data_IF_944624783238
#
_entry.id   IF_944624783238
#
_cell.length_a   1.000
_cell.length_b   1.000
_cell.length_c   1.000
_cell.angle_alpha   90.00
_cell.angle_beta   90.00
_cell.angle_gamma   90.00
#
_symmetry.space_group_name_H-M   'P 1'
#
loop_
_entity.id
_entity.type
_entity.pdbx_description
1 polymer ?
#
# COMPACT_ATOMS: atom_id res chain seq x y z
N UNK A 1 32.42 14.61 -30.54
CA UNK A 1 32.11 14.78 -29.13
C UNK A 1 30.66 15.02 -29.34
N UNK A 2 29.87 14.12 -28.40
CA UNK A 2 28.61 14.11 -28.29
C UNK A 2 27.93 15.55 -28.21
N UNK A 3 26.97 16.07 -28.41
CA UNK A 3 26.50 17.29 -28.28
C UNK A 3 25.72 17.02 -27.03
N UNK A 4 25.84 17.82 -25.85
CA UNK A 4 24.81 17.99 -25.33
C UNK A 4 23.11 17.99 -25.15
N UNK A 5 22.00 18.08 -25.13
CA UNK A 5 21.02 18.35 -25.36
C UNK A 5 20.89 19.94 -24.50
N UNK A 6 20.60 21.06 -25.10
CA UNK A 6 20.15 22.01 -24.39
C UNK A 6 19.13 22.32 -23.87
N UNK A 7 18.26 21.44 -24.17
CA UNK A 7 16.89 21.85 -23.28
C UNK A 7 15.82 20.92 -22.23
N UNK A 8 15.93 20.99 -21.21
CA UNK A 8 15.86 19.29 -20.40
C UNK A 8 14.69 18.72 -20.82
N UNK A 9 14.79 17.66 -20.72
CA UNK A 9 13.29 17.06 -20.93
C UNK A 9 11.96 17.13 -20.60
N UNK A 10 11.09 16.72 -21.29
CA UNK A 10 9.57 17.58 -21.42
C UNK A 10 9.32 17.57 -19.68
N UNK A 11 9.67 17.17 -18.90
CA UNK A 11 9.03 16.76 -17.32
C UNK A 11 9.56 17.95 -16.25
N UNK A 12 10.54 18.33 -17.03
CA UNK A 12 11.72 19.27 -16.25
C UNK A 12 11.64 20.78 -16.14
N UNK A 13 10.61 20.94 -16.20
CA UNK A 13 10.25 22.52 -15.71
C UNK A 13 10.49 22.39 -14.08
N UNK A 14 11.30 22.61 -13.49
CA UNK A 14 12.17 23.52 -12.79
C UNK A 14 13.07 23.22 -12.66
N UNK A 15 14.51 23.55 -13.22
CA UNK A 15 15.87 23.76 -12.80
C UNK A 15 16.04 24.45 -11.38
N UNK A 16 16.21 23.81 -10.46
CA UNK A 16 17.45 24.36 -9.52
C UNK A 16 16.95 25.85 -9.20
N UNK A 17 15.87 26.62 -7.68
CA UNK A 17 16.20 27.37 -7.05
C UNK A 17 16.01 27.27 -5.25
N UNK A 18 16.93 26.69 -4.50
CA UNK A 18 16.84 26.17 -2.93
C UNK A 18 15.54 25.54 -2.48
N UNK A 19 15.94 24.55 -1.34
CA UNK A 19 14.70 24.20 -0.93
C UNK A 19 13.53 24.91 -0.30
N UNK A 20 12.19 25.07 -0.59
CA UNK A 20 10.92 25.86 -0.76
C UNK A 20 11.20 26.34 0.78
N UNK A 21 10.66 28.15 1.23
CA UNK A 21 11.11 28.42 2.28
C UNK A 21 10.25 27.85 3.39
N UNK A 22 10.97 27.73 4.87
CA UNK A 22 10.94 26.85 5.89
C UNK A 22 8.99 27.67 6.53
N UNK A 23 7.96 26.79 6.14
CA UNK A 23 6.78 26.87 7.23
C UNK A 23 7.24 26.13 8.19
N UNK A 24 7.55 27.96 9.29
CA UNK A 24 7.81 27.85 10.40
C UNK A 24 6.97 27.11 11.73
N UNK A 25 5.63 26.74 11.07
CA UNK A 25 4.78 25.65 11.78
C UNK A 25 4.51 23.83 11.74
N UNK A 26 5.45 23.54 10.56
CA UNK A 26 5.74 22.27 9.81
C UNK A 26 6.49 21.71 11.39
N UNK A 27 5.75 20.31 11.58
CA UNK A 27 6.16 19.59 12.58
C UNK A 27 7.69 18.88 11.89
N UNK A 28 8.70 18.48 12.90
CA UNK A 28 9.82 17.85 12.65
C UNK A 28 9.83 16.96 11.50
N UNK A 29 8.51 16.17 11.62
CA UNK A 29 8.69 15.02 10.50
C UNK A 29 8.19 15.36 9.45
N UNK A 30 7.16 15.94 8.74
CA UNK A 30 7.12 16.93 7.81
C UNK A 30 8.33 17.44 7.07
N UNK A 31 9.13 17.99 8.04
CA UNK A 31 10.86 19.07 7.50
C UNK A 31 11.37 17.66 6.88
N UNK A 32 11.63 16.60 7.83
CA UNK A 32 12.71 15.59 7.25
C UNK A 32 12.42 14.99 6.31
N UNK A 33 10.63 14.56 5.87
CA UNK A 33 9.78 13.96 5.01
C UNK A 33 10.49 15.22 3.80
N UNK A 34 9.96 16.33 3.70
CA UNK A 34 10.34 17.39 2.73
C UNK A 34 12.15 16.84 2.08
N UNK A 35 13.14 17.23 3.36
CA UNK A 35 14.36 16.92 3.08
C UNK A 35 14.84 15.55 2.08
N UNK A 36 14.34 14.51 2.27
CA UNK A 36 14.16 13.11 1.89
C UNK A 36 13.98 13.15 0.49
N UNK A 37 12.69 13.47 0.55
CA UNK A 37 12.02 14.11 -0.84
C UNK A 37 12.74 14.55 -1.76
N UNK A 38 13.28 15.81 -1.64
CA UNK A 38 14.48 16.51 -2.21
C UNK A 38 15.82 15.94 -2.84
N UNK A 39 16.11 14.94 -2.06
CA UNK A 39 17.33 14.41 -2.21
C UNK A 39 16.96 13.27 -2.92
N UNK A 40 15.72 12.69 -3.33
CA UNK A 40 15.44 11.53 -3.71
C UNK A 40 15.62 11.63 -5.54
N UNK A 41 15.96 10.23 -5.84
CA UNK A 41 15.67 10.27 -7.45
C UNK A 41 13.89 10.74 -8.04
N UNK A 42 14.07 11.22 -8.58
CA UNK A 42 13.11 11.85 -9.90
C UNK A 42 11.95 10.90 -9.91
N UNK A 43 12.40 9.33 -10.05
CA UNK A 43 11.45 7.87 -9.87
C UNK A 43 10.98 8.01 -8.65
N UNK A 44 11.58 8.37 -8.11
CA UNK A 44 10.87 8.02 -6.27
C UNK A 44 10.39 9.22 -5.91
N UNK A 45 10.74 10.36 -6.47
CA UNK A 45 9.58 11.77 -6.41
C UNK A 45 8.40 11.91 -7.03
N UNK A 46 8.47 11.32 -8.30
CA UNK A 46 6.96 11.02 -9.52
C UNK A 46 6.21 9.84 -8.17
N UNK A 47 7.25 8.77 -7.67
CA UNK A 47 6.05 7.63 -6.98
C UNK A 47 5.39 8.14 -5.68
N UNK A 48 6.49 9.34 -4.93
CA UNK A 48 5.65 9.93 -3.71
C UNK A 48 3.95 10.72 -4.05
N UNK A 49 4.07 11.71 -5.13
CA UNK A 49 3.52 12.59 -5.78
C UNK A 49 2.07 12.02 -5.93
N UNK A 50 2.54 10.63 -6.84
CA UNK A 50 1.46 10.13 -7.55
C UNK A 50 0.61 8.71 -6.29
N UNK A 51 1.79 8.29 -4.95
CA UNK A 51 1.00 7.74 -4.38
C UNK A 51 -0.22 8.75 -3.41
N UNK A 52 0.24 9.78 -3.02
CA UNK A 52 -0.82 10.93 -2.74
C UNK A 52 -1.82 10.99 -3.47
N UNK A 53 -1.69 11.38 -5.01
CA UNK A 53 -2.45 11.75 -5.88
C UNK A 53 -3.76 10.90 -5.95
N UNK A 54 -3.09 9.46 -5.91
CA UNK A 54 -3.91 8.17 -5.91
C UNK A 54 -4.36 7.14 -5.34
N UNK A 55 -4.19 7.61 -3.36
CA UNK A 55 -4.55 7.21 -2.54
C UNK A 55 -6.45 6.80 -2.68
N UNK A 56 -6.69 5.70 -2.61
CA UNK A 56 -7.84 5.35 -2.59
C UNK A 56 -8.63 5.67 -1.09
N UNK A 57 -8.45 5.63 -0.24
CA UNK A 57 -8.91 6.50 1.00
C UNK A 57 -9.16 8.03 0.99
N UNK A 58 -10.24 8.39 1.82
CA UNK A 58 -10.28 10.02 1.67
C UNK A 58 -9.61 10.59 2.43
N UNK A 59 -8.89 11.90 1.58
CA UNK A 59 -8.01 12.35 2.36
C UNK A 59 -7.93 13.92 2.12
N UNK A 60 -7.62 15.32 2.11
CA UNK A 60 -7.49 16.17 2.23
C UNK A 60 -6.75 16.91 0.61
N UNK A 61 -5.83 15.58 0.11
CA UNK A 61 -5.62 16.51 -1.47
C UNK A 61 -5.47 15.15 -1.99
N UNK A 62 -7.12 14.05 -1.94
CA UNK A 62 -7.44 13.25 -3.22
C UNK A 62 -7.82 13.84 -4.55
N UNK A 63 -6.92 13.46 -5.11
CA UNK A 63 -7.39 13.65 -6.52
C UNK A 63 -6.18 14.78 -6.97
N UNK A 64 -5.74 15.32 -5.73
CA UNK A 64 -5.53 16.96 -6.47
C UNK A 64 -3.59 16.58 -6.79
N UNK A 65 -2.94 17.50 -7.92
CA UNK A 65 -1.44 17.53 -7.41
C UNK A 65 -1.29 18.62 -6.63
N UNK A 66 -0.71 17.66 -5.57
CA UNK A 66 0.27 18.38 -4.89
C UNK A 66 1.42 19.17 -5.34
N UNK A 67 1.29 20.10 -5.34
CA UNK A 67 2.90 21.20 -5.66
C UNK A 67 4.18 21.22 -4.69
N UNK A 68 5.31 21.16 -5.20
CA UNK A 68 6.65 20.67 -4.54
C UNK A 68 5.95 21.54 -2.83
N UNK A 69 5.76 23.19 -3.06
CA UNK A 69 5.38 23.92 -2.27
C UNK A 69 4.32 23.36 -0.83
N UNK A 70 3.63 22.79 -1.25
CA UNK A 70 2.77 22.67 -0.24
C UNK A 70 2.75 21.17 0.22
N UNK A 71 3.97 20.61 -0.06
CA UNK A 71 4.33 18.99 -0.12
C UNK A 71 4.46 18.68 1.23
N UNK A 72 4.84 19.36 2.30
CA UNK A 72 4.98 19.41 3.87
C UNK A 72 3.96 19.65 4.27
N UNK A 73 2.76 20.71 4.17
CA UNK A 73 1.47 20.91 4.71
C UNK A 73 0.61 19.16 4.35
N UNK A 74 0.97 19.22 2.68
CA UNK A 74 -0.19 17.15 2.05
C UNK A 74 0.31 15.92 2.83
N UNK A 75 2.05 16.34 3.05
CA UNK A 75 2.42 15.23 4.40
C UNK A 75 1.77 15.57 5.59
N UNK A 76 1.95 16.31 6.14
CA UNK A 76 1.19 17.22 7.65
C UNK A 76 -0.28 16.54 8.09
N UNK A 77 -0.60 16.84 7.01
CA UNK A 77 -2.88 16.64 6.79
C UNK A 77 -2.69 15.15 6.57
N UNK A 78 -1.79 14.35 6.18
CA UNK A 78 -1.60 12.60 5.29
C UNK A 78 -2.68 12.09 6.69
N UNK A 79 -3.42 11.09 6.61
CA UNK A 79 -3.59 9.93 6.99
C UNK A 79 -2.50 9.30 7.81
N UNK A 80 -2.58 8.16 9.04
CA UNK A 80 -1.45 8.07 9.60
C UNK A 80 -0.91 6.46 8.39
N UNK A 81 -1.71 5.61 7.63
CA UNK A 81 -1.88 4.72 6.65
C UNK A 81 -0.70 5.69 5.60
N UNK A 82 -0.99 6.50 4.80
CA UNK A 82 -0.44 7.27 3.93
C UNK A 82 1.16 7.44 3.98
N UNK A 83 0.99 8.34 5.32
CA UNK A 83 2.24 8.70 6.06
C UNK A 83 3.16 7.88 5.78
N UNK A 84 3.04 6.13 6.85
CA UNK A 84 3.77 5.05 6.91
C UNK A 84 3.78 4.71 5.29
N UNK A 85 2.95 4.31 4.66
CA UNK A 85 3.69 4.66 3.18
C UNK A 85 4.32 5.45 1.69
N UNK A 86 4.51 6.47 2.40
CA UNK A 86 5.78 7.57 1.86
C UNK A 86 6.48 7.58 2.28
N UNK A 87 6.64 7.54 4.03
CA UNK A 87 7.72 7.21 4.49
C UNK A 87 8.44 5.31 3.97
N UNK A 88 7.45 4.41 3.88
CA UNK A 88 7.98 3.30 2.89
C UNK A 88 9.10 3.48 1.54
N UNK A 89 8.45 4.33 0.84
CA UNK A 89 8.78 4.85 -0.48
C UNK A 89 10.13 5.59 -0.59
N UNK A 90 9.73 6.61 0.45
CA UNK A 90 11.13 7.37 0.47
C UNK A 90 12.64 6.29 1.02
N UNK A 91 11.81 5.94 2.35
CA UNK A 91 13.43 4.98 3.03
C UNK A 91 13.84 3.81 2.34
N UNK A 92 12.98 3.27 1.70
CA UNK A 92 13.51 2.01 0.55
C UNK A 92 13.66 2.25 -0.70
N UNK A 93 13.10 4.05 -1.54
CA UNK A 93 14.16 4.60 -2.75
C UNK A 93 13.40 3.94 -3.37
N UNK A 94 11.92 3.27 -3.40
CA UNK A 94 11.06 2.86 -4.42
C UNK A 94 10.76 3.55 -5.43
N UNK A 95 10.49 3.28 -6.38
CA UNK A 95 9.78 4.06 -7.80
C UNK A 95 8.64 3.30 -8.28
N UNK A 96 7.44 3.09 -7.08
CA UNK A 96 6.72 2.36 -7.18
C UNK A 96 5.80 2.96 -6.14
N UNK A 97 4.13 3.63 -7.12
CA UNK A 97 3.22 4.46 -6.36
C UNK A 97 2.38 3.12 -5.59
N UNK A 98 1.76 3.44 -4.29
CA UNK A 98 0.88 2.81 -4.28
C UNK A 98 -0.88 3.39 -3.86
N UNK A 99 -1.52 2.61 -3.84
CA UNK A 99 -3.14 3.04 -3.90
C UNK A 99 -3.60 3.16 -2.60
N UNK A 100 -3.11 2.04 -1.91
CA UNK A 100 -3.59 1.89 -0.52
C UNK A 100 -2.46 0.88 0.15
N UNK A 101 -2.81 0.95 1.40
CA UNK A 101 -1.89 0.48 2.74
C UNK A 101 -1.78 -1.03 2.40
N UNK A 102 -3.06 -1.69 1.85
CA UNK A 102 -3.35 -3.11 0.96
C UNK A 102 -2.22 -3.27 -0.03
N UNK A 103 -2.40 -2.42 -0.78
CA UNK A 103 -1.29 -2.63 -2.04
C UNK A 103 0.06 -2.00 -1.69
N UNK A 104 0.45 -1.68 -0.62
CA UNK A 104 2.37 -1.46 0.31
C UNK A 104 2.41 -2.90 0.49
N UNK A 105 1.62 -3.57 1.34
CA UNK A 105 2.06 -4.91 2.25
C UNK A 105 1.70 -6.11 1.28
N UNK A 106 0.89 -5.81 0.25
CA UNK A 106 0.94 -7.17 -0.76
C UNK A 106 2.27 -7.11 -1.40
N UNK A 107 2.70 -5.93 -1.82
CA UNK A 107 3.86 -5.91 -2.52
C UNK A 107 5.26 -5.87 -1.34
N UNK A 108 5.04 -5.32 -0.28
CA UNK A 108 6.28 -5.42 0.35
C UNK A 108 6.20 -7.50 1.37
N UNK A 109 5.29 -8.14 1.33
CA UNK A 109 5.60 -9.65 0.92
C UNK A 109 5.60 -9.94 -0.09
N UNK A 110 5.60 -9.50 -1.37
CA UNK A 110 5.97 -9.86 -2.46
C UNK A 110 7.05 -10.11 -2.64
N UNK A 111 7.70 -8.83 -2.64
CA UNK A 111 9.62 -8.28 -2.43
C UNK A 111 9.73 -9.41 -1.43
N UNK A 112 9.71 -9.49 -0.38
CA UNK A 112 9.76 -10.11 0.87
C UNK A 112 10.64 -11.94 0.63
N UNK A 113 9.79 -12.29 -0.72
CA UNK A 113 9.64 -13.54 -0.87
C UNK A 113 8.16 -14.45 0.05
N UNK A 114 7.85 -13.61 1.10
CA UNK A 114 6.96 -14.51 2.24
C UNK A 114 5.12 -14.03 1.69
N UNK A 115 5.25 -14.01 -0.23
CA UNK A 115 3.58 -14.40 -0.30
C UNK A 115 3.04 -15.84 0.05
N UNK A 116 3.81 -16.50 -0.80
CA UNK A 116 3.34 -18.29 -0.54
C UNK A 116 2.87 -18.59 1.03
N UNK A 117 3.78 -18.01 2.12
CA UNK A 117 4.03 -17.98 3.36
C UNK A 117 2.33 -17.89 4.07
N UNK A 118 2.15 -16.19 3.79
CA UNK A 118 1.08 -15.79 3.89
C UNK A 118 -0.14 -16.59 3.23
N UNK A 119 -0.33 -17.07 2.09
CA UNK A 119 -1.20 -17.97 1.37
C UNK A 119 -1.91 -18.98 1.85
N UNK A 120 -0.62 -19.90 3.01
CA UNK A 120 -0.89 -21.03 3.01
C UNK A 120 -0.24 -21.51 4.37
N UNK A 121 -0.32 -20.09 5.37
CA UNK A 121 0.05 -20.33 6.67
C UNK A 121 -1.47 -20.01 7.40
N UNK A 122 -1.91 -20.15 8.27
CA UNK A 122 -2.65 -20.05 9.48
C UNK A 122 -1.59 -19.27 10.25
N UNK A 123 -2.27 -17.66 10.97
CA UNK A 123 -1.66 -17.41 12.77
C UNK A 123 -2.48 -18.38 13.70
N UNK A 124 -1.31 -18.39 14.75
CA UNK A 124 -2.10 -18.40 15.94
C UNK A 124 -2.95 -17.68 15.99
N UNK A 125 -3.93 -18.57 17.31
CA UNK A 125 -5.19 -17.48 18.08
C UNK A 125 -4.16 -16.27 18.55
N UNK A 126 -3.55 -15.98 19.34
CA UNK A 126 -2.68 -15.10 20.02
C UNK A 126 -2.33 -14.03 19.05
N UNK A 127 -1.55 -14.38 17.73
CA UNK A 127 -1.25 -13.64 16.31
C UNK A 127 -2.00 -13.23 16.45
N UNK A 128 -3.37 -13.82 15.77
CA UNK A 128 -4.70 -13.69 14.90
C UNK A 128 -5.33 -12.25 15.49
N UNK A 129 -5.44 -12.42 16.65
CA UNK A 129 -5.64 -11.55 17.89
C UNK A 129 -5.39 -9.63 17.91
N UNK A 130 -3.68 -9.92 17.74
CA UNK A 130 -3.01 -8.65 17.77
C UNK A 130 -3.35 -8.14 16.52
N UNK A 131 -2.93 -8.99 15.55
CA UNK A 131 -2.81 -8.65 14.04
C UNK A 131 -4.62 -7.98 13.98
N UNK A 132 -5.27 -8.56 14.40
CA UNK A 132 -6.67 -7.69 14.23
C UNK A 132 -6.91 -7.01 14.91
N UNK A 133 -6.42 -6.61 16.33
CA UNK A 133 -6.70 -5.35 16.89
C UNK A 133 -5.81 -4.54 16.07
N UNK A 134 -4.95 -4.22 15.36
CA UNK A 134 -3.83 -3.41 14.95
C UNK A 134 -4.26 -3.39 13.16
N UNK A 135 -5.07 -4.27 13.05
CA UNK A 135 -5.41 -3.76 11.53
C UNK A 135 -6.57 -2.84 11.28
N UNK A 136 -6.56 -1.79 10.71
CA UNK A 136 -7.27 -0.50 10.02
C UNK A 136 -8.67 -0.89 10.40
N UNK A 137 -9.78 -0.04 10.35
CA UNK A 137 -11.55 -0.35 10.63
C UNK A 137 -11.75 -1.33 9.46
N UNK A 138 -11.97 -0.92 8.33
CA UNK A 138 -12.20 -1.87 7.06
C UNK A 138 -11.61 -3.16 6.96
N UNK A 139 -10.40 -3.39 7.22
CA UNK A 139 -9.74 -4.94 7.23
C UNK A 139 -10.96 -5.44 8.63
N UNK A 140 -10.82 -5.55 9.69
CA UNK A 140 -11.78 -5.39 10.81
C UNK A 140 -13.09 -6.11 10.30
N UNK A 141 -13.74 -4.94 9.71
CA UNK A 141 -14.98 -5.01 9.32
C UNK A 141 -15.11 -6.67 8.01
N UNK A 142 -14.04 -6.19 7.08
CA UNK A 142 -14.30 -7.57 6.43
C UNK A 142 -14.34 -8.94 6.41
N UNK A 143 -12.83 -9.22 7.84
CA UNK A 143 -13.03 -10.64 8.63
C UNK A 143 -13.94 -10.85 9.10
N UNK A 144 -15.09 -9.65 9.86
CA UNK A 144 -16.32 -10.23 10.79
C UNK A 144 -17.28 -10.27 9.29
N UNK A 145 -17.24 -9.93 8.11
CA UNK A 145 -18.29 -10.70 7.55
C UNK A 145 -18.04 -11.67 6.66
N UNK A 146 -16.26 -12.01 6.62
CA UNK A 146 -16.13 -13.24 6.07
C UNK A 146 -16.35 -14.44 7.03
N UNK A 147 -16.32 -13.93 7.99
CA UNK A 147 -17.02 -15.47 9.11
C UNK A 147 -18.27 -15.88 8.69
N UNK A 148 -19.40 -14.63 8.31
CA UNK A 148 -20.80 -15.42 8.42
C UNK A 148 -20.76 -15.68 6.64
N UNK A 149 -20.01 -14.96 5.73
CA UNK A 149 -20.07 -15.05 4.02
C UNK A 149 -19.47 -16.56 4.08
N UNK A 150 -18.31 -16.93 4.44
CA UNK A 150 -17.55 -18.35 4.14
C UNK A 150 -18.84 -19.54 4.75
N UNK A 151 -19.02 -18.65 6.02
CA UNK A 151 -20.06 -20.40 6.65
C UNK A 151 -21.68 -20.53 6.00
N UNK A 152 -21.81 -19.56 5.31
CA UNK A 152 -23.33 -19.38 4.10
C UNK A 152 -22.56 -20.80 2.95
N UNK A 153 -21.64 -19.83 2.41
CA UNK A 153 -21.10 -20.08 0.84
C UNK A 153 -20.59 -21.81 0.79
N UNK A 154 -19.59 -22.01 2.03
CA UNK A 154 -18.24 -23.42 2.01
C UNK A 154 -18.93 -24.09 2.85
N UNK A 155 -19.63 -23.73 3.76
CA UNK A 155 -20.11 -24.98 4.92
C UNK A 155 -21.87 -25.24 4.74
N UNK A 156 -22.32 -24.13 4.00
CA UNK A 156 -23.61 -24.50 4.02
C UNK A 156 -24.55 -23.83 5.24
N UNK A 157 -23.85 -23.32 5.89
CA UNK A 157 -24.96 -22.72 7.19
C UNK A 157 -25.06 -21.33 7.46
N UNK A 158 -25.84 -20.93 8.10
CA UNK A 158 -26.32 -19.69 8.12
C UNK A 158 -25.82 -19.95 9.90
N UNK A 159 -25.20 -18.65 10.37
CA UNK A 159 -24.73 -18.20 11.09
C UNK A 159 -24.76 -16.54 11.36
N UNK A 160 -25.17 -16.50 12.80
CA UNK A 160 -25.22 -15.38 12.96
C UNK A 160 -24.13 -14.42 13.39
N UNK A 161 -24.38 -12.84 12.85
CA UNK A 161 -23.30 -12.48 12.67
C UNK A 161 -21.95 -12.63 13.90
N UNK A 162 -21.09 -12.27 13.58
CA UNK A 162 -19.78 -12.52 14.59
C UNK A 162 -19.64 -11.42 15.60
N UNK A 163 -20.02 -11.32 16.35
CA UNK A 163 -19.81 -9.83 17.05
C UNK A 163 -17.82 -9.42 17.58
N UNK A 164 -17.68 -8.36 17.41
CA UNK A 164 -15.64 -8.05 17.74
C UNK A 164 -15.54 -8.80 18.60
N UNK A 165 -16.29 -8.38 19.58
CA UNK A 165 -15.93 -9.44 21.10
C UNK A 165 -15.86 -11.08 21.26
N UNK A 166 -16.27 -11.55 20.14
CA UNK A 166 -16.08 -12.75 19.80
C UNK A 166 -15.19 -13.36 19.07
N UNK A 167 -14.44 -12.71 18.13
CA UNK A 167 -13.84 -12.66 17.17
C UNK A 167 -12.62 -13.53 17.32
N UNK A 168 -11.85 -13.64 18.22
CA UNK A 168 -10.90 -14.78 18.61
C UNK A 168 -11.37 -16.00 19.00
N UNK A 169 -12.75 -16.12 19.45
CA UNK A 169 -13.22 -17.57 19.81
C UNK A 169 -13.77 -17.81 17.74
N UNK A 170 -14.47 -17.29 17.61
CA UNK A 170 -15.23 -17.81 15.96
C UNK A 170 -13.70 -18.31 15.62
N UNK A 171 -12.57 -17.57 15.55
CA UNK A 171 -11.36 -17.46 14.36
C UNK A 171 -10.93 -19.16 15.39
N UNK A 172 -10.43 -19.67 16.16
CA UNK A 172 -9.98 -20.78 17.13
C UNK A 172 -10.46 -21.55 16.60
N UNK A 173 -11.92 -21.71 16.22
CA UNK A 173 -13.36 -22.79 15.74
C UNK A 173 -13.17 -23.03 14.48
N UNK A 174 -12.46 -22.27 13.65
CA UNK A 174 -12.64 -22.28 12.02
C UNK A 174 -11.77 -23.21 11.86
N UNK A 175 -12.73 -23.64 10.93
CA UNK A 175 -11.64 -24.16 9.67
C UNK A 175 -10.53 -24.10 9.10
N UNK A 176 -9.65 -24.85 9.14
CA UNK A 176 -8.36 -24.39 8.32
C UNK A 176 -7.92 -23.53 7.37
N UNK A 177 -8.88 -23.70 6.27
CA UNK A 177 -9.02 -23.02 5.15
C UNK A 177 -9.30 -21.28 5.27
N UNK A 178 -10.39 -21.24 6.66
CA UNK A 178 -10.75 -20.13 6.81
C UNK A 178 -10.16 -19.32 7.48
N UNK A 179 -9.09 -19.90 8.50
CA UNK A 179 -8.11 -19.37 9.16
C UNK A 179 -6.49 -18.80 8.31
N UNK A 180 -6.69 -19.74 7.30
CA UNK A 180 -5.73 -19.11 6.09
C UNK A 180 -6.46 -18.24 5.15
N UNK A 181 -7.51 -17.73 4.92
CA UNK A 181 -7.99 -17.18 4.48
C UNK A 181 -8.17 -15.52 5.05
N UNK A 182 -8.32 -15.86 6.59
CA UNK A 182 -8.52 -14.51 7.68
C UNK A 182 -7.34 -14.13 7.76
N UNK A 183 -6.15 -14.76 7.71
CA UNK A 183 -4.63 -14.49 8.65
C UNK A 183 -4.20 -13.78 6.87
N UNK A 184 -4.12 -14.54 5.86
CA UNK A 184 -3.89 -13.69 4.61
C UNK A 184 -4.18 -12.17 4.54
N UNK A 185 -6.06 -11.75 4.36
CA UNK A 185 -6.66 -11.01 4.94
C UNK A 185 -5.54 -9.81 5.60
N UNK A 186 -5.72 -10.40 7.08
CA UNK A 186 -4.74 -9.90 7.61
C UNK A 186 -3.21 -8.81 7.49
N UNK A 187 -2.66 -9.65 7.08
CA UNK A 187 -1.25 -9.84 6.48
C UNK A 187 -1.22 -8.94 5.25
N UNK A 188 -2.32 -8.75 4.39
CA UNK A 188 -2.30 -8.02 2.90
C UNK A 188 -2.81 -6.98 3.26
N UNK A 189 -3.89 -6.72 4.12
CA UNK A 189 -4.56 -5.46 4.79
C UNK A 189 -5.62 -5.56 3.97
N UNK A 190 -6.50 -6.91 3.09
CA UNK A 190 -7.38 -7.00 2.39
C UNK A 190 -8.70 -6.56 3.39
N UNK A 191 -9.54 -5.38 2.86
CA UNK A 191 -10.71 -5.17 2.80
C UNK A 191 -11.80 -5.39 1.91
N UNK A 192 -12.10 -6.62 1.53
CA UNK A 192 -13.22 -7.28 0.89
C UNK A 192 -13.29 -8.16 1.35
N UNK A 193 -14.58 -8.78 1.74
CA UNK A 193 -14.84 -10.29 2.04
C UNK A 193 -14.54 -11.40 1.72
N UNK A 194 -14.00 -12.35 1.82
CA UNK A 194 -13.28 -13.18 0.99
C UNK A 194 -14.78 -14.84 1.39
N UNK A 195 -15.75 -14.63 1.03
CA UNK A 195 -17.03 -15.52 1.16
C UNK A 195 -16.62 -16.92 0.97
N UNK A 196 -15.35 -17.48 -0.05
CA UNK A 196 -15.39 -19.03 0.01
C UNK A 196 -13.91 -19.54 -0.50
N UNK A 197 -13.79 -20.39 -1.27
CA UNK A 197 -12.29 -21.01 -1.50
C UNK A 197 -12.00 -20.44 -2.89
N UNK A 198 -12.89 -20.54 -3.88
CA UNK A 198 -12.80 -19.82 -5.42
C UNK A 198 -12.59 -18.47 -5.19
N UNK A 199 -12.99 -17.76 -4.93
CA UNK A 199 -13.13 -16.08 -4.04
C UNK A 199 -11.42 -15.84 -3.44
N UNK A 200 -11.16 -16.88 -2.82
CA UNK A 200 -9.86 -16.72 -2.14
C UNK A 200 -8.64 -16.32 -3.35
N UNK A 201 -8.57 -17.89 -4.23
CA UNK A 201 -7.94 -18.24 -5.08
C UNK A 201 -8.11 -16.99 -6.36
N UNK A 202 -9.13 -16.44 -6.13
CA UNK A 202 -9.06 -15.71 -7.09
C UNK A 202 -8.15 -14.01 -6.74
N UNK A 203 -8.55 -13.78 -5.77
CA UNK A 203 -8.11 -13.05 -5.04
C UNK A 203 -6.60 -12.64 -4.62
N UNK A 204 -5.72 -14.08 -4.55
CA UNK A 204 -4.38 -14.28 -4.16
C UNK A 204 -3.71 -13.60 -5.95
N UNK A 205 -4.47 -14.99 -6.81
CA UNK A 205 -4.15 -14.84 -7.98
C UNK A 205 -4.17 -13.15 -9.03
N UNK A 206 -4.97 -12.35 -8.18
CA UNK A 206 -5.27 -10.63 -8.50
C UNK A 206 -3.87 -10.28 -8.14
N UNK A 207 -3.68 -10.43 -6.43
CA UNK A 207 -2.54 -9.76 -5.79
C UNK A 207 -1.49 -10.27 -6.71
N UNK A 208 -1.12 -11.44 -6.68
CA UNK A 208 0.27 -12.25 -7.78
C UNK A 208 0.48 -10.80 -9.22
N UNK A 209 -0.45 -11.07 -10.04
CA UNK A 209 -1.00 -10.12 -11.26
C UNK A 209 -0.18 -8.63 -10.90
N UNK A 210 -1.12 -8.49 -9.55
CA UNK A 210 -0.95 -6.80 -9.78
C UNK A 210 0.46 -6.37 -9.30
N UNK A 211 1.14 -7.09 -8.22
CA UNK A 211 2.72 -7.22 -8.08
C UNK A 211 3.31 -7.32 -9.40
N UNK A 212 3.22 -8.28 -9.68
CA UNK A 212 4.01 -8.88 -11.37
C UNK A 212 3.98 -7.33 -12.29
N UNK A 213 2.95 -6.98 -12.35
CA UNK A 213 2.97 -5.91 -13.37
C UNK A 213 3.54 -4.44 -12.94
N UNK A 214 3.12 -4.34 -11.78
CA UNK A 214 3.84 -3.10 -10.79
C UNK A 214 5.56 -3.20 -11.21
N UNK A 215 5.74 -4.13 -10.45
CA UNK A 215 7.20 -4.54 -10.94
C UNK A 215 7.87 -4.67 -12.65
N UNK A 216 7.15 -5.03 -13.60
CA UNK A 216 7.30 -5.00 -15.04
C UNK A 216 7.30 -3.41 -15.66
N UNK A 217 6.17 -3.30 -15.48
CA UNK A 217 5.71 -1.68 -15.65
C UNK A 217 6.50 -1.00 -15.45
N UNK A 218 7.77 -0.63 -14.27
CA UNK A 218 8.82 -0.02 -13.78
C UNK A 218 10.00 -0.33 -14.97
N UNK A 219 10.35 -1.31 -14.56
CA UNK A 219 11.18 -2.24 -15.29
C UNK A 219 11.60 -1.85 -17.17
N UNK A 220 10.28 -1.27 -17.79
CA UNK A 220 9.58 -1.25 -18.92
C UNK A 220 9.87 0.91 -19.21
N UNK A 221 9.45 1.22 -17.59
CA UNK A 221 9.79 2.78 -17.51
C UNK A 221 11.50 3.23 -17.36
N UNK A 222 11.63 2.43 -16.60
CA UNK A 222 13.30 2.84 -16.67
C UNK A 222 14.32 2.16 -17.83
N UNK A 223 13.89 1.38 -18.56
CA UNK A 223 14.36 1.12 -20.30
C UNK A 223 14.19 2.01 -20.73
N UNK A 224 12.53 2.37 -21.01
CA UNK A 224 12.69 3.44 -21.52
C UNK A 224 13.18 5.02 -21.66
N UNK A 225 13.31 5.26 -20.06
CA UNK A 225 13.93 6.72 -20.30
C UNK A 225 15.39 6.43 -20.26
N UNK A 226 16.11 5.55 -20.48
CA UNK A 226 17.33 5.14 -20.71
C UNK A 226 17.55 4.83 -21.73
N UNK A 227 16.67 4.82 -23.02
CA UNK A 227 16.58 4.93 -24.10
C UNK A 227 16.43 6.18 -24.68
N UNK A 228 15.50 7.04 -24.36
CA UNK A 228 15.35 8.43 -24.35
C UNK A 228 16.31 9.42 -24.21
N UNK A 229 17.45 8.69 -23.56
CA UNK A 229 18.20 9.58 -22.90
C UNK A 229 18.33 10.62 -21.10
N UNK A 230 17.19 10.39 -20.73
CA UNK A 230 17.45 11.11 -19.95
C UNK A 230 17.72 10.98 -18.43
N UNK A 231 18.97 10.37 -18.75
CA UNK A 231 19.65 9.85 -17.61
C UNK A 231 21.38 10.05 -18.05
#
# INVERSE_FOLDING_TARGET
MPQVPSRPPPYSIECSSFPPPIQASAGSDAWAFQRAFESAREPVRWAILTTMRRWENEWAFKDVEVSRERLQDAYDESPPDLKATLDHIVNQRLPFYYMSEGDRRCHDLYRAGRMEEAETTALSTENFVDEYHYAAKPVRAAVLTTFGDWAFFEEHRKISPVPEANVAQAYATACDDLKIAISWMLATGWTVEVFNRTVFERFKSSVHRRCLNHATAHIKMHAMNRLEGMY
#
